data_IF_456228784884
#
_entry.id   IF_456228784884
#
_cell.length_a   1.000
_cell.length_b   1.000
_cell.length_c   1.000
_cell.angle_alpha   90.00
_cell.angle_beta   90.00
_cell.angle_gamma   90.00
#
_symmetry.space_group_name_H-M   'P 1'
#
loop_
_entity.id
_entity.type
_entity.pdbx_description
1 polymer ?
#
# COMPACT_ATOMS: atom_id res chain seq x y z
N UNK A 1 -0.53 -11.27 -5.88
CA UNK A 1 -1.90 -11.07 -6.03
C UNK A 1 -2.25 -11.31 -7.27
N UNK A 2 -1.61 -10.16 -8.24
CA UNK A 2 -2.55 -9.73 -9.92
C UNK A 2 -1.68 -10.76 -10.48
N UNK A 3 -0.64 -11.62 -10.92
CA UNK A 3 -0.27 -12.79 -11.15
C UNK A 3 -1.77 -13.84 -11.18
N UNK A 4 -1.54 -14.45 -9.88
CA UNK A 4 -2.74 -15.27 -9.07
C UNK A 4 -4.25 -15.12 -9.46
N UNK A 5 -5.16 -13.42 -9.91
CA UNK A 5 -5.66 -13.30 -10.91
C UNK A 5 -5.85 -13.24 -12.02
N UNK A 6 -4.69 -13.74 -12.78
CA UNK A 6 -4.78 -13.78 -14.51
C UNK A 6 -4.15 -12.13 -15.04
N UNK A 7 -3.54 -11.24 -13.75
CA UNK A 7 -3.53 -10.53 -14.93
C UNK A 7 -1.47 -10.46 -14.97
N UNK A 8 -0.98 -9.88 -16.26
CA UNK A 8 0.18 -9.71 -16.62
C UNK A 8 1.36 -8.91 -15.68
N UNK A 9 1.94 -8.79 -14.50
CA UNK A 9 2.44 -7.83 -13.79
C UNK A 9 3.89 -7.88 -14.81
N UNK A 10 4.13 -6.35 -15.03
CA UNK A 10 5.20 -5.12 -15.74
C UNK A 10 5.75 -4.31 -14.77
N UNK A 11 7.11 -4.67 -14.65
CA UNK A 11 7.54 -3.80 -13.47
C UNK A 11 7.80 -2.60 -14.55
N UNK A 12 7.71 -1.34 -14.02
CA UNK A 12 7.56 -0.02 -13.96
C UNK A 12 8.27 1.00 -13.49
N UNK A 13 9.10 1.94 -13.79
CA UNK A 13 9.83 2.78 -12.69
C UNK A 13 8.59 3.67 -12.27
N UNK A 14 8.47 3.83 -10.69
CA UNK A 14 7.43 4.52 -10.46
C UNK A 14 7.30 5.93 -11.24
N UNK A 15 7.99 6.37 -11.59
CA UNK A 15 8.19 8.08 -12.44
C UNK A 15 7.26 7.94 -13.21
N UNK A 16 7.36 6.46 -14.25
CA UNK A 16 6.89 6.18 -16.09
C UNK A 16 5.74 5.91 -15.47
N UNK A 17 5.20 5.54 -14.52
CA UNK A 17 3.76 5.11 -14.42
C UNK A 17 2.37 5.59 -15.30
N UNK A 18 2.82 7.18 -14.78
CA UNK A 18 1.37 8.18 -15.08
C UNK A 18 1.62 7.70 -16.72
N UNK A 19 2.92 7.74 -17.31
CA UNK A 19 2.79 7.97 -18.89
C UNK A 19 2.42 6.20 -19.28
N UNK A 20 2.91 6.00 -18.83
CA UNK A 20 2.29 4.17 -19.05
C UNK A 20 0.83 3.65 -19.35
N UNK A 21 0.61 4.16 -18.21
CA UNK A 21 -1.33 4.22 -17.97
C UNK A 21 -1.90 4.84 -19.46
N UNK A 22 -1.44 6.13 -19.44
CA UNK A 22 -1.70 7.35 -20.33
C UNK A 22 -1.76 7.15 -21.88
N UNK A 23 -0.46 6.07 -22.66
CA UNK A 23 -0.41 5.62 -23.46
C UNK A 23 -0.85 4.32 -23.73
N UNK A 24 -1.33 3.30 -22.93
CA UNK A 24 -1.94 2.39 -23.00
C UNK A 24 -0.49 1.02 -22.97
N UNK A 25 0.23 1.53 -22.27
CA UNK A 25 1.60 0.41 -22.25
C UNK A 25 1.16 -0.17 -21.24
N UNK A 26 0.50 0.05 -19.98
CA UNK A 26 -0.17 -1.15 -19.53
C UNK A 26 -1.66 -0.15 -19.05
N UNK A 27 -2.40 -1.40 -18.99
CA UNK A 27 -3.57 -1.25 -18.34
C UNK A 27 -4.29 -0.81 -17.19
N UNK A 28 -3.16 -0.92 -16.05
CA UNK A 28 -3.62 -1.09 -14.84
C UNK A 28 -2.54 -0.95 -13.96
N UNK A 29 -2.28 -0.13 -12.81
CA UNK A 29 -1.38 -0.31 -11.45
C UNK A 29 -2.34 -0.40 -10.65
N UNK A 30 -1.78 -0.77 -9.38
CA UNK A 30 -2.29 -0.75 -7.49
C UNK A 30 -1.03 0.33 -7.57
N UNK A 31 -1.93 0.56 -6.34
CA UNK A 31 -1.14 2.04 -5.20
C UNK A 31 -2.13 1.83 -4.33
N UNK A 32 -1.88 2.38 -3.08
CA UNK A 32 -2.72 3.26 -2.05
C UNK A 32 -3.62 4.76 -2.33
N UNK A 33 -4.55 4.92 -2.18
CA UNK A 33 -5.43 6.07 -2.94
C UNK A 33 -4.73 6.82 -2.64
N UNK A 34 -4.28 7.48 -1.70
CA UNK A 34 -3.36 8.70 -1.31
C UNK A 34 -2.25 8.59 -2.64
N UNK A 35 -1.80 7.63 -2.56
CA UNK A 35 -0.49 7.56 -3.83
C UNK A 35 -1.56 8.07 -5.60
N UNK A 36 -2.64 7.41 -5.40
CA UNK A 36 -3.34 7.69 -6.65
C UNK A 36 -3.55 8.96 -7.21
N UNK A 37 -3.65 9.67 -5.66
CA UNK A 37 -4.22 11.26 -5.33
C UNK A 37 -2.86 11.78 -5.97
N UNK A 38 -2.00 11.83 -5.00
CA UNK A 38 -0.12 12.56 -5.09
C UNK A 38 0.07 12.50 -6.17
N UNK A 39 0.08 11.05 -7.22
CA UNK A 39 0.54 10.97 -9.03
C UNK A 39 -0.96 11.62 -9.53
N UNK A 40 -1.92 11.81 -8.99
CA UNK A 40 -2.84 11.94 -10.46
C UNK A 40 -3.44 11.35 -11.46
N UNK A 41 -3.01 9.48 -10.87
CA UNK A 41 -3.50 8.44 -11.66
C UNK A 41 -4.95 8.40 -12.45
N UNK A 42 -5.77 8.76 -10.96
CA UNK A 42 -6.97 9.30 -11.22
C UNK A 42 -7.35 9.96 -12.55
N UNK A 43 -6.45 10.55 -13.36
CA UNK A 43 -6.46 11.26 -14.49
C UNK A 43 -6.95 10.59 -15.74
N UNK A 44 -6.08 9.41 -15.98
CA UNK A 44 -5.85 8.47 -16.59
C UNK A 44 -6.38 6.89 -16.51
N UNK A 45 -7.64 7.19 -15.69
CA UNK A 45 -7.74 5.92 -15.11
C UNK A 45 -9.24 6.06 -14.91
N UNK A 46 -9.96 4.88 -15.56
CA UNK A 46 -11.74 5.43 -15.13
C UNK A 46 -12.13 4.55 -13.95
N UNK A 47 -11.67 3.31 -13.34
CA UNK A 47 -12.12 3.34 -12.50
C UNK A 47 -11.08 2.54 -11.12
N UNK A 48 -11.37 2.73 -10.06
CA UNK A 48 -10.94 2.18 -9.05
C UNK A 48 -11.42 1.17 -8.22
N UNK A 49 -10.21 -0.01 -7.82
CA UNK A 49 -11.31 -1.11 -7.33
C UNK A 49 -10.27 -1.29 -5.76
N UNK A 50 -11.41 -1.37 -4.60
CA UNK A 50 -11.40 -1.16 -3.37
C UNK A 50 -10.47 -2.60 -2.90
N UNK A 51 -9.46 -3.26 -3.36
CA UNK A 51 -9.11 -4.23 -2.95
C UNK A 51 -8.53 -4.32 -1.38
N UNK A 52 -7.78 -3.50 -0.87
CA UNK A 52 -7.17 -3.29 0.02
C UNK A 52 -6.07 -4.27 0.70
N UNK A 53 -5.88 -4.77 -0.76
CA UNK A 53 -4.91 -6.41 -0.62
C UNK A 53 -3.57 -6.06 0.16
N UNK A 54 -3.16 -4.58 0.28
CA UNK A 54 -1.62 -4.56 1.18
C UNK A 54 -2.00 -3.64 2.19
N UNK A 55 -1.43 -4.01 3.23
CA UNK A 55 -0.95 -3.16 4.79
C UNK A 55 0.38 -2.92 4.68
N UNK A 56 1.04 -1.32 4.16
CA UNK A 56 2.36 -1.29 4.74
C UNK A 56 2.64 -0.55 6.01
N UNK A 57 4.09 -0.89 6.29
CA UNK A 57 4.37 -0.44 7.63
C UNK A 57 5.75 0.58 7.30
N UNK A 58 5.44 1.80 7.33
CA UNK A 58 6.97 2.87 7.47
C UNK A 58 7.81 2.71 8.38
N UNK A 59 9.04 2.55 8.99
CA UNK A 59 9.73 2.56 9.79
C UNK A 59 11.16 3.58 9.60
N UNK A 60 10.73 4.54 10.61
CA UNK A 60 12.26 5.31 10.47
C UNK A 60 13.13 4.94 10.67
N UNK A 61 14.02 5.41 10.04
CA UNK A 61 15.67 4.34 10.45
C UNK A 61 16.83 5.29 10.55
N UNK A 62 17.16 5.16 11.57
CA UNK A 62 19.12 6.01 11.53
C UNK A 62 20.12 5.12 11.68
N UNK A 63 20.68 5.13 10.71
CA UNK A 63 22.03 4.70 10.95
C UNK A 63 22.95 4.36 12.01
N UNK A 64 23.51 3.30 12.58
CA UNK A 64 23.96 3.26 13.87
C UNK A 64 24.81 4.33 14.18
N UNK A 65 25.95 4.81 12.90
CA UNK A 65 27.33 5.73 12.56
C UNK A 65 26.72 6.93 12.84
N UNK A 66 25.29 7.36 12.97
CA UNK A 66 24.93 8.61 13.03
C UNK A 66 24.15 8.42 14.60
N UNK A 67 23.38 7.37 14.77
CA UNK A 67 22.85 7.44 16.40
C UNK A 67 23.58 7.42 17.21
N UNK A 68 24.86 6.68 17.21
CA UNK A 68 26.15 6.37 17.97
C UNK A 68 26.39 7.77 18.59
N UNK A 69 26.43 8.80 17.91
CA UNK A 69 27.49 10.28 17.93
C UNK A 69 25.80 11.45 18.45
N UNK A 70 24.93 11.10 19.01
CA UNK A 70 24.36 11.48 19.76
C UNK A 70 24.48 10.97 21.16
N UNK A 71 23.97 12.09 22.00
CA UNK A 71 24.18 12.08 23.39
C UNK A 71 22.49 11.66 23.81
N UNK A 72 22.53 10.88 25.06
CA UNK A 72 21.54 10.34 25.36
C UNK A 72 20.01 11.46 25.89
N UNK A 73 19.93 12.79 25.65
CA UNK A 73 19.14 13.87 25.72
C UNK A 73 18.52 14.20 23.96
N UNK A 74 19.49 13.85 23.41
CA UNK A 74 19.38 14.14 22.07
C UNK A 74 18.44 12.48 21.44
N UNK A 75 19.18 11.61 21.40
CA UNK A 75 18.19 10.76 21.52
C UNK A 75 16.98 10.41 21.84
N UNK A 76 16.78 10.85 22.99
CA UNK A 76 15.03 10.86 23.36
C UNK A 76 14.49 12.04 22.77
N UNK A 77 15.00 13.32 22.30
CA UNK A 77 14.81 14.01 21.59
C UNK A 77 13.86 13.36 20.24
N UNK A 78 14.77 12.90 19.35
CA UNK A 78 14.75 12.02 18.12
C UNK A 78 13.77 11.14 18.42
N UNK A 79 13.54 10.54 19.58
CA UNK A 79 12.97 9.22 19.51
C UNK A 79 11.27 9.59 19.66
N UNK A 80 11.41 10.85 21.07
CA UNK A 80 9.69 11.47 20.96
C UNK A 80 9.50 12.52 19.84
N UNK A 81 10.25 12.81 19.12
CA UNK A 81 9.77 13.29 17.83
C UNK A 81 9.30 12.81 16.75
N UNK A 82 10.26 11.55 16.69
CA UNK A 82 9.64 10.74 15.29
C UNK A 82 8.39 10.02 15.99
N UNK A 83 8.58 9.65 17.08
CA UNK A 83 7.49 9.11 17.48
C UNK A 83 5.56 9.49 17.35
N UNK A 84 5.84 11.51 17.88
CA UNK A 84 4.94 11.73 17.40
C UNK A 84 4.87 11.89 16.06
N UNK A 85 5.66 12.49 14.93
CA UNK A 85 5.23 12.15 13.86
C UNK A 85 4.53 10.92 12.77
N UNK A 86 5.11 9.98 13.84
CA UNK A 86 4.92 8.79 13.07
C UNK A 86 3.24 8.64 13.09
N UNK A 87 2.12 8.58 14.80
CA UNK A 87 1.41 8.88 14.96
C UNK A 87 0.39 10.08 14.07
N UNK A 88 1.07 11.28 13.92
CA UNK A 88 0.28 12.11 12.97
C UNK A 88 0.24 11.74 12.28
N UNK A 89 1.06 11.11 11.02
CA UNK A 89 1.38 10.41 9.69
C UNK A 89 0.30 9.60 9.11
N UNK A 90 -0.10 8.54 10.48
CA UNK A 90 -0.70 7.29 10.54
C UNK A 90 -2.23 8.01 10.46
N UNK A 91 -2.43 9.37 11.34
CA UNK A 91 -3.80 9.37 11.17
C UNK A 91 -4.12 10.21 10.28
N UNK A 92 -3.66 10.87 9.81
CA UNK A 92 -3.43 12.09 8.37
C UNK A 92 -3.85 10.97 7.30
N UNK A 93 -3.20 9.84 7.16
CA UNK A 93 -3.36 8.88 5.97
C UNK A 93 -4.78 8.17 6.04
N UNK A 94 -4.80 7.59 7.37
CA UNK A 94 -5.72 6.90 7.41
C UNK A 94 -7.55 7.48 7.17
N UNK A 95 -7.43 8.78 7.60
CA UNK A 95 -8.51 9.89 7.72
C UNK A 95 -8.70 10.12 6.12
N UNK A 96 -7.44 10.30 5.34
CA UNK A 96 -7.30 10.88 3.65
C UNK A 96 -7.80 9.60 2.68
N UNK A 97 -7.16 8.20 3.19
CA UNK A 97 -7.60 7.27 2.56
C UNK A 97 -9.13 6.71 2.57
N UNK A 98 -9.87 7.30 4.03
CA UNK A 98 -11.42 7.36 4.10
C UNK A 98 -11.90 7.94 3.54
N UNK A 99 -11.58 9.30 2.91
CA UNK A 99 -12.12 10.27 1.93
C UNK A 99 -12.22 10.20 0.43
N UNK A 100 -10.76 9.99 0.29
CA UNK A 100 -10.99 9.38 -1.09
C UNK A 100 -12.03 8.65 -2.58
N UNK A 101 -12.11 8.00 -1.44
CA UNK A 101 -12.87 6.86 -2.38
C UNK A 101 -14.59 8.14 -2.86
N UNK A 102 -14.91 8.63 -2.34
CA UNK A 102 -15.98 9.39 -2.27
C UNK A 102 -15.28 10.57 -3.00
N UNK A 103 -13.94 11.46 -2.66
CA UNK A 103 -13.84 12.77 -4.05
C UNK A 103 -13.34 11.82 -5.37
N UNK A 104 -13.02 10.52 -5.61
CA UNK A 104 -12.85 9.97 -7.07
C UNK A 104 -14.14 9.72 -7.59
N UNK A 105 -15.37 9.25 -6.56
CA UNK A 105 -16.69 9.16 -7.23
C UNK A 105 -17.32 10.70 -7.77
N UNK A 106 -16.95 11.11 -7.29
CA UNK A 106 -17.26 13.17 -7.43
C UNK A 106 -16.52 13.90 -8.65
N UNK A 107 -15.14 13.21 -8.91
CA UNK A 107 -14.16 13.70 -9.90
C UNK A 107 -14.91 12.36 -11.22
N UNK A 108 -16.01 11.82 -10.91
CA UNK A 108 -16.38 10.78 -12.40
C UNK A 108 -15.40 9.06 -12.43
N UNK A 109 -15.53 8.88 -11.41
CA UNK A 109 -14.49 7.38 -11.42
C UNK A 109 -15.66 6.66 -11.12
N UNK A 110 -15.78 5.46 -11.64
CA UNK A 110 -16.44 4.31 -11.12
C UNK A 110 -15.49 3.92 -9.80
N UNK A 111 -15.89 3.53 -8.32
CA UNK A 111 -15.20 3.16 -6.96
C UNK A 111 -16.14 2.02 -7.09
N UNK A 112 -15.71 0.96 -6.79
CA UNK A 112 -15.59 -0.47 -6.16
C UNK A 112 -15.63 -1.10 -5.58
N UNK A 113 -16.23 -1.60 -4.41
CA UNK A 113 -15.88 -2.33 -3.51
C UNK A 113 -16.14 -4.09 -3.38
N UNK A 114 -14.65 -4.66 -3.53
CA UNK A 114 -15.14 -6.23 -3.86
C UNK A 114 -15.26 -6.94 -2.63
N UNK A 115 -15.41 -8.12 -3.23
CA UNK A 115 -15.21 -9.63 -2.37
C UNK A 115 -13.54 -9.87 -2.55
N UNK A 116 -13.34 -9.17 -0.68
CA UNK A 116 -11.65 -9.73 -0.61
C UNK A 116 -10.93 -11.47 -0.83
N UNK A 117 -12.47 -11.90 -0.08
CA UNK A 117 -12.05 -13.32 -0.01
C UNK A 117 -12.10 -13.95 -1.09
N UNK A 118 -12.66 -13.48 -2.64
CA UNK A 118 -12.20 -14.03 -4.01
C UNK A 118 -10.81 -13.94 -4.41
N UNK A 119 -10.59 -13.11 -3.95
CA UNK A 119 -9.35 -12.83 -4.11
C UNK A 119 -8.13 -13.54 -3.49
N UNK A 120 -8.17 -13.64 -1.93
CA UNK A 120 -7.77 -14.74 -1.24
C UNK A 120 -7.53 -15.38 -1.65
N UNK A 121 -9.15 -16.42 -1.89
CA UNK A 121 -8.99 -17.92 -2.49
C UNK A 121 -8.20 -18.14 -3.74
N UNK A 122 -8.19 -17.21 -4.38
CA UNK A 122 -7.18 -16.62 -5.83
C UNK A 122 -5.98 -16.92 -5.90
N UNK A 123 -5.39 -16.51 -4.83
CA UNK A 123 -4.22 -16.16 -4.50
C UNK A 123 -3.73 -17.73 -3.69
N UNK A 124 -4.32 -18.22 -2.51
CA UNK A 124 -4.45 -19.44 -1.85
C UNK A 124 -4.37 -20.80 -3.19
N UNK A 125 -4.92 -20.49 -3.84
CA UNK A 125 -5.09 -21.69 -4.99
C UNK A 125 -3.75 -21.90 -5.96
N UNK A 126 -2.69 -21.11 -6.28
CA UNK A 126 -1.39 -20.60 -6.67
C UNK A 126 -0.37 -19.95 -6.27
N UNK A 127 -0.58 -19.88 -4.90
CA UNK A 127 0.45 -19.90 -3.83
C UNK A 127 0.68 -20.60 -2.41
N UNK A 128 1.37 -21.33 -2.27
CA UNK A 128 1.73 -21.73 -0.96
C UNK A 128 1.98 -20.82 -0.09
N UNK A 129 2.33 -21.66 1.52
CA UNK A 129 2.84 -20.59 2.54
C UNK A 129 4.66 -20.80 2.53
N UNK A 130 4.79 -22.27 1.73
CA UNK A 130 6.25 -22.50 2.14
C UNK A 130 6.70 -21.73 0.72
N UNK A 131 6.14 -21.65 -0.29
CA UNK A 131 6.71 -20.70 -1.48
C UNK A 131 6.97 -19.35 -1.18
N UNK A 132 6.16 -18.53 -0.32
CA UNK A 132 6.59 -17.49 0.43
C UNK A 132 7.27 -17.63 1.46
N UNK A 133 7.90 -18.64 1.96
CA UNK A 133 8.63 -18.20 3.42
C UNK A 133 7.61 -18.57 4.64
N UNK A 134 6.87 -18.47 4.34
CA UNK A 134 6.08 -18.88 5.71
C UNK A 134 5.30 -20.20 6.06
N UNK A 135 4.89 -20.14 7.65
CA UNK A 135 4.56 -21.67 7.62
C UNK A 135 3.08 -21.54 7.70
N UNK A 136 2.20 -22.42 7.62
CA UNK A 136 0.77 -22.21 8.31
C UNK A 136 0.26 -21.83 9.23
N UNK A 137 1.28 -22.30 10.50
CA UNK A 137 0.92 -21.48 11.72
C UNK A 137 1.39 -20.02 11.53
N UNK A 138 1.94 -19.52 11.00
CA UNK A 138 1.87 -18.23 11.01
C UNK A 138 0.38 -17.80 10.42
N UNK A 139 0.46 -18.16 9.19
CA UNK A 139 -0.97 -17.42 9.32
C UNK A 139 -2.03 -17.67 9.70
N UNK A 140 -1.92 -18.51 10.18
CA UNK A 140 -3.40 -18.86 11.51
C UNK A 140 -3.02 -17.97 12.36
N UNK A 141 -1.92 -17.83 12.88
CA UNK A 141 -1.66 -16.46 13.76
C UNK A 141 -2.04 -14.98 13.49
N UNK A 142 -1.96 -14.77 12.29
CA UNK A 142 -2.09 -13.10 11.69
C UNK A 142 -3.61 -13.54 11.63
N UNK A 143 -4.80 -14.39 11.38
CA UNK A 143 -6.06 -14.79 10.98
C UNK A 143 -7.14 -14.62 12.00
N UNK A 144 -6.16 -14.75 13.56
CA UNK A 144 -6.79 -14.43 14.83
C UNK A 144 -6.15 -12.80 15.45
N UNK A 145 -5.58 -12.03 14.83
CA UNK A 145 -5.17 -10.38 14.97
C UNK A 145 -6.70 -10.10 14.35
N UNK A 146 -7.54 -8.81 15.52
CA UNK A 146 -8.74 -8.67 14.99
C UNK A 146 -8.87 -6.91 14.67
#
# INVERSE_FOLDING_TARGET
>A
MPKSCGANPTPIAFAEVYLALQNGTVDAQENPLTTIEAKKFYEVQKYIILTGHIVDSLATQVAPHVWNKLSDPEKKIFTDVTQEAAAHATADIQKREGELADEFRKKGLTVTAVDKKSFQDAILKNVTFESMGYSKADWDKIQQIK
#
